data_IF_893082028918
#
_entry.id   IF_893082028918
#
_cell.length_a   1.000
_cell.length_b   1.000
_cell.length_c   1.000
_cell.angle_alpha   90.00
_cell.angle_beta   90.00
_cell.angle_gamma   90.00
#
_symmetry.space_group_name_H-M   'P 1'
#
loop_
_entity.id
_entity.type
_entity.pdbx_description
1 polymer ?
#
# COMPACT_ATOMS: atom_id res chain seq x y z
N UNK A 1 -16.71 23.17 23.92
CA UNK A 1 -16.20 23.27 22.57
C UNK A 1 -15.55 21.60 22.34
N UNK A 2 -16.68 20.97 21.82
CA UNK A 2 -16.14 19.57 21.52
C UNK A 2 -15.37 18.91 20.98
N UNK A 3 -14.14 18.14 20.94
CA UNK A 3 -13.34 17.78 19.91
C UNK A 3 -14.31 17.32 18.88
N UNK A 4 -13.98 17.85 17.63
CA UNK A 4 -14.68 17.82 16.66
C UNK A 4 -13.23 17.68 15.09
N UNK A 5 -13.30 16.49 14.62
CA UNK A 5 -12.55 16.81 13.42
C UNK A 5 -13.17 17.14 11.77
N UNK A 6 -12.58 17.92 11.25
CA UNK A 6 -13.19 17.84 9.56
C UNK A 6 -13.31 16.63 9.09
N UNK A 7 -14.88 16.49 8.88
CA UNK A 7 -15.12 15.48 8.01
C UNK A 7 -16.51 15.82 7.01
N UNK A 8 -17.10 14.90 6.05
CA UNK A 8 -18.11 14.84 5.14
C UNK A 8 -19.37 14.50 6.19
N UNK A 9 -20.63 15.21 5.69
CA UNK A 9 -21.99 14.65 5.86
C UNK A 9 -22.01 13.58 4.89
N UNK A 10 -23.58 12.76 5.24
CA UNK A 10 -23.94 11.73 4.14
C UNK A 10 -23.99 12.19 2.89
N UNK A 11 -24.04 13.90 2.53
CA UNK A 11 -24.36 14.06 1.31
C UNK A 11 -22.93 14.73 0.43
N UNK A 12 -22.17 14.44 1.40
CA UNK A 12 -20.70 14.98 0.95
C UNK A 12 -19.84 16.21 1.49
N UNK A 13 -20.76 17.07 1.92
CA UNK A 13 -20.44 18.22 2.58
C UNK A 13 -19.35 18.60 3.41
N UNK A 14 -18.87 19.85 3.51
CA UNK A 14 -17.96 19.93 4.72
C UNK A 14 -18.45 19.91 5.90
N UNK A 15 -18.18 19.08 7.08
CA UNK A 15 -19.37 19.18 7.97
C UNK A 15 -18.29 18.98 9.46
N UNK A 16 -18.18 19.47 10.68
CA UNK A 16 -17.37 18.89 11.74
C UNK A 16 -18.04 17.89 12.32
N UNK A 17 -17.58 16.56 12.55
CA UNK A 17 -17.50 15.53 13.34
C UNK A 17 -17.04 15.29 13.99
N UNK A 18 -17.78 15.20 15.68
CA UNK A 18 -17.26 15.20 16.34
C UNK A 18 -16.08 14.20 17.28
N UNK A 19 -14.97 14.14 17.85
CA UNK A 19 -14.34 12.66 18.17
C UNK A 19 -14.44 12.08 19.06
N UNK A 20 -15.57 12.85 19.76
CA UNK A 20 -15.80 11.74 21.36
C UNK A 20 -17.21 11.88 21.04
N UNK A 21 -18.20 10.69 22.03
CA UNK A 21 -19.28 11.06 22.31
C UNK A 21 -19.67 12.32 23.79
N UNK A 22 -19.63 13.42 23.08
CA UNK A 22 -19.73 14.34 23.64
C UNK A 22 -20.99 14.43 24.47
N UNK A 23 -21.43 14.75 25.80
CA UNK A 23 -22.63 14.46 26.71
C UNK A 23 -23.12 15.75 26.09
N UNK A 24 -24.93 15.53 25.32
CA UNK A 24 -25.93 16.24 25.51
C UNK A 24 -26.20 16.43 24.21
N UNK A 25 -26.66 15.42 23.52
CA UNK A 25 -27.81 15.33 22.30
C UNK A 25 -28.31 14.20 22.52
N UNK A 26 -29.05 13.84 23.65
CA UNK A 26 -30.52 12.98 23.33
C UNK A 26 -31.00 13.44 21.94
N UNK A 27 -30.47 12.02 20.45
CA UNK A 27 -31.70 12.07 19.29
C UNK A 27 -32.91 12.11 20.31
N UNK A 28 -33.67 12.48 20.76
CA UNK A 28 -35.46 12.18 20.44
C UNK A 28 -35.94 11.76 18.90
N UNK A 29 -35.95 10.42 18.84
CA UNK A 29 -36.57 10.51 17.57
C UNK A 29 -37.30 8.74 17.65
N UNK A 30 -38.65 8.56 17.03
CA UNK A 30 -39.79 7.79 17.62
C UNK A 30 -39.09 6.44 17.59
N UNK A 31 -39.86 5.72 18.06
CA UNK A 31 -39.48 4.13 17.90
C UNK A 31 -39.17 3.44 16.11
N UNK A 32 -38.06 3.95 15.53
CA UNK A 32 -37.30 3.64 14.33
C UNK A 32 -35.94 2.94 14.17
N UNK A 33 -35.42 1.83 14.05
CA UNK A 33 -34.46 1.10 13.87
C UNK A 33 -33.29 2.18 15.12
N UNK A 34 -32.17 1.75 15.92
CA UNK A 34 -31.70 1.76 17.28
C UNK A 34 -30.69 2.19 15.91
N UNK A 35 -29.46 3.43 16.26
CA UNK A 35 -28.40 3.53 14.83
C UNK A 35 -27.41 3.49 15.98
N UNK A 36 -26.61 2.53 16.05
CA UNK A 36 -25.18 2.38 16.57
C UNK A 36 -24.20 2.98 15.65
N UNK A 37 -23.42 3.50 16.66
CA UNK A 37 -21.62 4.53 16.30
C UNK A 37 -20.92 3.06 16.91
N UNK A 38 -20.34 2.79 15.89
CA UNK A 38 -18.88 1.52 16.13
C UNK A 38 -17.86 2.04 15.82
N UNK A 39 -16.92 2.46 16.59
CA UNK A 39 -15.39 2.90 16.20
C UNK A 39 -14.57 2.08 15.99
N UNK A 40 -13.68 1.73 14.75
CA UNK A 40 -13.28 0.68 14.85
C UNK A 40 -11.63 1.50 14.77
N UNK A 41 -11.07 0.74 15.78
CA UNK A 41 -9.91 1.55 15.97
C UNK A 41 -8.39 1.27 15.40
N UNK A 42 -7.66 2.40 15.22
CA UNK A 42 -6.31 2.01 14.35
C UNK A 42 -5.50 0.49 14.66
N UNK A 43 -5.80 0.10 15.79
CA UNK A 43 -5.17 -1.14 16.63
C UNK A 43 -5.96 -2.28 15.79
N UNK A 44 -7.36 -1.98 15.12
CA UNK A 44 -8.36 -3.56 14.58
C UNK A 44 -6.72 -3.95 13.32
N UNK A 45 -6.53 -5.16 13.82
CA UNK A 45 -6.19 -5.76 12.55
C UNK A 45 -6.45 -5.67 10.91
N UNK A 46 -7.67 -5.60 10.86
CA UNK A 46 -8.33 -5.52 9.87
C UNK A 46 -8.27 -4.32 8.76
N UNK A 47 -7.16 -2.79 9.74
CA UNK A 47 -7.03 -1.54 9.19
C UNK A 47 -6.05 -1.65 8.49
N UNK A 48 -4.90 -2.35 8.64
CA UNK A 48 -3.73 -3.08 8.29
C UNK A 48 -2.90 -1.89 8.28
N UNK A 49 -2.86 -0.95 8.82
CA UNK A 49 -1.92 0.07 9.51
C UNK A 49 -2.74 1.15 10.52
N UNK A 50 -2.52 2.26 10.56
CA UNK A 50 -3.22 2.76 11.12
C UNK A 50 -4.81 3.83 10.73
N UNK A 51 -5.40 3.17 10.41
CA UNK A 51 -6.81 3.81 9.95
C UNK A 51 -7.78 3.69 11.05
N UNK A 52 -8.88 4.89 11.23
CA UNK A 52 -9.56 4.86 12.45
C UNK A 52 -10.66 5.09 11.77
N UNK A 53 -11.94 3.81 11.47
CA UNK A 53 -13.42 4.05 10.49
C UNK A 53 -14.31 4.52 11.92
N UNK A 54 -15.09 5.25 11.77
CA UNK A 54 -16.45 5.47 12.63
C UNK A 54 -17.40 5.24 11.75
N UNK A 55 -18.38 4.11 12.36
CA UNK A 55 -19.61 3.33 11.08
C UNK A 55 -20.30 3.80 12.18
N UNK A 56 -21.46 4.01 11.07
CA UNK A 56 -22.84 3.85 11.83
C UNK A 56 -23.55 2.64 11.32
N UNK A 57 -24.57 2.09 11.64
CA UNK A 57 -24.86 1.12 11.60
C UNK A 57 -26.23 0.91 12.03
N UNK A 58 -26.84 0.37 11.05
CA UNK A 58 -28.48 -0.09 11.28
C UNK A 58 -28.60 -1.32 11.15
N UNK A 59 -28.58 -2.25 11.85
CA UNK A 59 -28.55 -4.00 12.69
C UNK A 59 -26.98 -4.20 12.02
N UNK A 60 -27.15 -4.64 10.88
CA UNK A 60 -25.74 -5.48 10.10
C UNK A 60 -25.34 -4.29 8.78
N UNK A 61 -26.44 -3.51 8.88
CA UNK A 61 -26.53 -2.47 7.40
C UNK A 61 -25.38 -1.34 8.00
N UNK A 62 -24.49 -0.97 7.14
CA UNK A 62 -23.84 0.48 7.08
C UNK A 62 -24.52 1.41 6.50
N UNK A 63 -24.81 2.18 7.02
CA UNK A 63 -25.76 3.61 6.89
C UNK A 63 -24.56 4.49 6.32
N UNK A 64 -23.49 5.15 7.42
CA UNK A 64 -22.25 5.69 7.32
C UNK A 64 -20.97 5.11 7.44
N UNK A 65 -19.93 5.60 6.82
CA UNK A 65 -18.50 5.14 6.75
C UNK A 65 -17.66 6.84 7.54
N UNK A 66 -17.13 6.78 8.07
CA UNK A 66 -15.88 8.46 8.06
C UNK A 66 -14.63 7.47 8.25
N UNK A 67 -14.02 7.48 7.62
CA UNK A 67 -12.25 7.17 7.46
C UNK A 67 -11.84 8.60 8.51
N UNK A 68 -11.28 8.47 9.00
CA UNK A 68 -9.93 8.85 9.69
C UNK A 68 -8.46 8.46 9.40
N UNK A 69 -8.37 9.63 8.39
CA UNK A 69 -6.76 9.26 7.65
C UNK A 69 -5.62 10.38 8.30
N UNK A 70 -4.59 9.79 8.41
CA UNK A 70 -3.38 11.03 8.47
C UNK A 70 -2.84 10.77 9.66
N UNK A 71 -3.43 9.56 10.67
CA UNK A 71 -2.09 9.07 11.68
C UNK A 71 -0.68 8.91 11.06
N UNK A 72 -0.46 8.43 9.82
CA UNK A 72 1.20 8.17 9.11
C UNK A 72 1.13 9.69 8.37
N UNK A 73 0.71 10.52 8.76
CA UNK A 73 1.11 11.79 7.80
C UNK A 73 2.43 12.25 8.06
N UNK A 74 3.54 12.10 7.56
CA UNK A 74 4.91 12.36 8.01
C UNK A 74 5.81 13.93 7.27
N UNK A 75 4.45 14.80 6.69
CA UNK A 75 4.62 15.79 5.79
C UNK A 75 5.86 15.54 4.56
N UNK A 76 5.87 14.84 4.00
CA UNK A 76 7.18 13.87 2.96
C UNK A 76 6.86 15.41 2.04
N UNK A 77 5.68 16.27 1.95
CA UNK A 77 6.52 16.91 0.67
C UNK A 77 6.41 18.40 1.55
N UNK A 78 6.43 18.94 2.69
CA UNK A 78 7.22 19.88 3.18
C UNK A 78 8.85 19.68 3.43
N UNK A 79 9.17 18.83 3.53
CA UNK A 79 10.54 17.75 3.91
C UNK A 79 10.92 17.91 2.68
N UNK A 80 10.72 17.55 1.49
CA UNK A 80 11.39 17.73 -0.12
C UNK A 80 11.16 19.48 -0.56
N UNK A 81 10.50 20.20 0.58
CA UNK A 81 11.10 21.59 -0.07
C UNK A 81 12.62 22.22 0.44
N UNK A 82 12.79 21.42 0.91
CA UNK A 82 14.36 21.84 2.03
C UNK A 82 15.39 20.96 1.48
N UNK A 83 15.45 20.01 0.05
CA UNK A 83 16.13 19.13 0.33
C UNK A 83 16.35 19.64 -1.37
N UNK A 84 17.27 18.81 -1.65
CA UNK A 84 17.78 18.79 -3.51
C UNK A 84 17.09 17.27 -4.06
N UNK A 85 17.01 17.02 -5.44
CA UNK A 85 16.36 16.15 -5.81
C UNK A 85 16.70 15.10 -5.54
N UNK A 86 18.19 14.06 -5.86
CA UNK A 86 19.14 13.21 -4.95
C UNK A 86 18.43 12.55 -3.71
N UNK A 87 18.68 13.61 -2.82
CA UNK A 87 18.14 13.81 -1.45
C UNK A 87 16.49 13.15 -1.21
N UNK A 88 15.72 13.37 -2.14
CA UNK A 88 14.15 13.28 -2.12
C UNK A 88 14.09 11.61 -2.52
N UNK A 89 14.77 11.09 -3.31
CA UNK A 89 14.77 9.87 -3.87
C UNK A 89 14.64 8.56 -2.57
N UNK A 90 15.20 8.91 -0.87
CA UNK A 90 15.15 8.08 -0.07
C UNK A 90 13.58 8.52 0.71
N UNK A 91 13.35 9.51 0.80
CA UNK A 91 11.54 9.98 0.88
C UNK A 91 10.80 8.84 -0.26
N UNK A 92 10.77 8.85 -1.30
CA UNK A 92 10.15 8.15 -2.43
C UNK A 92 10.01 6.98 -2.01
N UNK A 93 11.29 5.64 -1.54
CA UNK A 93 10.75 4.48 -0.95
C UNK A 93 10.21 5.08 0.12
N UNK A 94 9.38 5.78 0.95
CA UNK A 94 8.58 5.09 1.92
C UNK A 94 7.26 6.12 2.05
N UNK A 95 6.89 6.41 0.77
CA UNK A 95 5.60 6.86 0.68
C UNK A 95 4.46 5.55 0.21
N UNK A 96 5.02 4.84 -0.77
CA UNK A 96 4.57 2.87 -0.87
C UNK A 96 5.58 2.14 -0.53
N UNK A 97 5.59 1.82 0.37
CA UNK A 97 6.77 0.86 0.99
C UNK A 97 6.19 -0.28 0.40
N UNK A 98 5.26 -0.75 -0.28
CA UNK A 98 5.50 -1.92 -1.35
C UNK A 98 6.20 -2.45 -2.31
N UNK A 99 6.59 -0.93 -2.62
CA UNK A 99 6.95 -0.67 -3.97
C UNK A 99 7.96 0.83 -4.50
N UNK A 100 8.74 0.71 -3.46
CA UNK A 100 9.71 1.84 -3.51
C UNK A 100 10.66 1.75 -4.61
N UNK A 101 10.81 0.69 -5.28
CA UNK A 101 12.00 0.90 -6.55
C UNK A 101 10.80 1.64 -7.68
N UNK A 102 9.67 1.24 -8.05
CA UNK A 102 8.45 1.95 -8.65
C UNK A 102 8.67 3.65 -8.34
N UNK A 103 8.55 3.76 -7.06
CA UNK A 103 7.90 5.48 -6.62
C UNK A 103 9.52 5.87 -7.08
N UNK A 104 10.70 5.21 -6.33
CA UNK A 104 11.84 6.20 -7.15
C UNK A 104 12.26 6.52 -8.45
N UNK A 105 11.66 5.26 -9.56
CA UNK A 105 11.65 5.80 -11.06
C UNK A 105 10.23 6.45 -11.00
N UNK A 106 9.42 6.81 -10.59
CA UNK A 106 8.88 7.38 -11.19
C UNK A 106 8.77 9.36 -10.65
N UNK A 107 9.30 9.65 -9.51
CA UNK A 107 10.45 10.77 -8.97
C UNK A 107 11.43 10.71 -9.97
N UNK A 108 12.44 9.92 -10.32
CA UNK A 108 13.38 10.39 -11.16
C UNK A 108 12.97 10.77 -13.04
N UNK A 109 12.26 9.61 -13.55
CA UNK A 109 11.52 10.17 -14.42
C UNK A 109 10.99 11.78 -14.42
N UNK A 110 10.20 11.66 -13.43
CA UNK A 110 9.32 13.56 -13.68
C UNK A 110 10.74 14.66 -13.61
N UNK A 111 11.93 14.40 -12.95
CA UNK A 111 12.91 15.05 -12.88
C UNK A 111 13.42 15.46 -13.77
N UNK A 112 14.14 14.16 -14.52
CA UNK A 112 14.43 13.87 -16.07
C UNK A 112 13.46 14.93 -16.71
N UNK A 113 12.32 14.40 -17.08
CA UNK A 113 11.92 15.07 -17.83
C UNK A 113 11.55 16.79 -17.60
N UNK A 114 11.77 17.17 -16.26
CA UNK A 114 11.81 18.27 -16.18
C UNK A 114 12.85 18.97 -17.12
N UNK A 115 14.12 18.43 -16.51
CA UNK A 115 15.47 18.53 -17.13
C UNK A 115 15.54 18.41 -18.71
N UNK A 116 14.80 17.90 -19.08
CA UNK A 116 15.52 17.21 -20.30
C UNK A 116 16.65 16.26 -20.77
N UNK A 117 16.78 15.03 -20.02
CA UNK A 117 17.47 14.38 -19.99
C UNK A 117 16.97 12.91 -20.49
N UNK A 118 18.03 12.53 -21.16
CA UNK A 118 17.70 11.53 -21.61
C UNK A 118 18.72 10.26 -21.42
N UNK A 119 17.83 9.00 -21.14
CA UNK A 119 18.82 7.80 -20.57
C UNK A 119 18.82 7.06 -21.28
N UNK A 120 20.13 5.98 -21.40
CA UNK A 120 20.83 4.72 -21.50
C UNK A 120 19.98 4.22 -22.03
N UNK A 121 19.88 3.66 -23.02
CA UNK A 121 18.62 2.29 -22.91
C UNK A 121 18.88 1.20 -21.91
N UNK A 122 19.83 0.68 -21.88
CA UNK A 122 20.54 0.21 -20.88
C UNK A 122 19.61 -0.11 -19.46
N UNK A 123 19.52 1.62 -18.83
CA UNK A 123 18.89 2.05 -17.68
C UNK A 123 17.55 2.07 -17.77
N UNK A 124 17.02 2.11 -19.19
CA UNK A 124 15.35 2.11 -18.90
C UNK A 124 14.83 0.74 -18.74
N UNK A 125 14.84 -0.20 -19.42
CA UNK A 125 15.36 -1.58 -19.20
C UNK A 125 15.99 -1.95 -18.13
N UNK A 126 16.58 -1.64 -16.92
CA UNK A 126 16.88 -1.72 -15.89
C UNK A 126 15.81 -1.10 -14.83
N UNK A 127 15.12 0.10 -15.05
CA UNK A 127 14.26 0.38 -15.05
C UNK A 127 12.91 -0.23 -14.70
N UNK A 128 12.59 -0.73 -15.69
CA UNK A 128 11.21 -1.23 -16.57
C UNK A 128 11.27 -2.69 -15.57
N UNK A 129 12.33 -3.34 -15.01
CA UNK A 129 12.68 -4.76 -14.59
C UNK A 129 12.41 -4.71 -12.98
N UNK A 130 13.34 -3.50 -12.72
CA UNK A 130 12.42 -3.11 -11.24
C UNK A 130 10.88 -2.32 -10.66
N UNK A 131 10.81 -2.19 -11.97
CA UNK A 131 9.08 -1.61 -11.64
C UNK A 131 8.19 -3.05 -11.88
N UNK A 132 8.51 -4.07 -12.78
CA UNK A 132 7.47 -5.24 -12.43
C UNK A 132 8.05 -6.06 -11.36
N UNK A 133 9.24 -6.16 -10.94
CA UNK A 133 9.44 -7.03 -9.77
C UNK A 133 8.80 -5.86 -8.36
N UNK A 134 8.92 -4.72 -8.30
CA UNK A 134 7.78 -4.28 -7.27
C UNK A 134 6.55 -4.13 -7.84
N UNK A 135 6.02 -4.53 -8.55
CA UNK A 135 4.70 -4.68 -9.11
C UNK A 135 4.12 -6.37 -8.77
N UNK A 136 5.07 -6.57 -8.75
CA UNK A 136 5.20 -8.16 -8.20
C UNK A 136 4.47 -8.56 -6.75
N UNK A 137 5.74 -7.56 -6.18
CA UNK A 137 5.96 -7.85 -4.41
C UNK A 137 4.52 -6.96 -3.96
N UNK A 138 4.17 -5.98 -4.54
CA UNK A 138 2.86 -5.34 -4.18
C UNK A 138 1.65 -6.33 -4.31
N UNK A 139 1.56 -6.77 -5.39
CA UNK A 139 0.20 -7.71 -5.97
C UNK A 139 0.48 -9.36 -4.84
N UNK A 140 1.70 -9.32 -4.70
CA UNK A 140 1.50 -10.39 -3.14
C UNK A 140 1.33 -10.41 -2.14
N UNK A 141 1.62 -8.93 -1.40
CA UNK A 141 0.80 -8.38 -0.81
C UNK A 141 -0.88 -8.45 -0.48
N UNK A 142 -0.95 -7.31 -0.92
CA UNK A 142 -2.51 -7.84 -1.88
C UNK A 142 -2.91 -8.99 -1.46
N UNK A 143 -2.90 -9.92 -1.76
CA UNK A 143 -3.12 -11.12 -2.43
C UNK A 143 -3.00 -11.96 -1.17
N UNK A 144 -1.98 -11.87 -0.36
CA UNK A 144 -1.74 -12.75 0.90
C UNK A 144 -2.79 -12.10 1.97
N UNK A 145 -2.69 -10.39 2.19
CA UNK A 145 -4.16 -10.31 2.56
C UNK A 145 -4.97 -9.99 2.85
N UNK A 146 -5.95 -9.75 1.37
CA UNK A 146 -6.81 -10.64 1.10
C UNK A 146 -7.44 -11.62 1.60
N UNK A 147 -6.16 -12.49 1.69
CA UNK A 147 -6.65 -13.96 1.50
C UNK A 147 -6.80 -13.78 3.59
N UNK A 148 -5.74 -13.42 4.07
CA UNK A 148 -5.78 -13.47 5.68
C UNK A 148 -7.40 -13.06 6.06
N UNK A 149 -7.37 -12.18 5.89
CA UNK A 149 -8.86 -11.14 6.00
C UNK A 149 -10.10 -11.60 5.92
N UNK A 150 -10.07 -12.45 4.40
CA UNK A 150 -10.87 -13.74 4.56
C UNK A 150 -10.85 -15.21 4.80
N UNK A 151 -10.02 -15.23 5.78
CA UNK A 151 -9.80 -16.33 6.71
C UNK A 151 -8.78 -17.37 6.10
N UNK A 152 -8.03 -17.23 4.79
CA UNK A 152 -7.24 -18.02 3.66
C UNK A 152 -5.55 -18.09 4.53
N UNK A 153 -5.25 -18.50 5.41
CA UNK A 153 -4.20 -18.19 6.03
C UNK A 153 -2.64 -18.94 4.81
N UNK A 154 -3.47 -20.22 4.05
CA UNK A 154 -2.27 -20.82 3.34
C UNK A 154 -1.60 -20.13 2.18
N UNK A 155 -2.64 -19.22 1.49
CA UNK A 155 -2.13 -18.72 0.49
C UNK A 155 -1.37 -17.11 1.07
N UNK A 156 -1.43 -16.55 1.84
CA UNK A 156 -0.34 -15.83 2.52
C UNK A 156 0.46 -16.23 3.24
N UNK A 157 0.66 -17.31 3.41
CA UNK A 157 2.37 -18.12 3.83
C UNK A 157 3.21 -18.36 2.33
N UNK A 158 2.24 -18.69 1.10
CA UNK A 158 2.82 -19.44 0.24
C UNK A 158 3.06 -17.39 -0.98
N UNK A 159 2.56 -16.68 -1.02
CA UNK A 159 2.84 -15.42 -1.35
C UNK A 159 3.82 -14.75 -0.44
N UNK A 160 3.68 -14.73 0.53
CA UNK A 160 5.36 -14.51 1.44
C UNK A 160 6.59 -14.81 0.92
N UNK A 161 6.42 -16.27 0.65
CA UNK A 161 7.59 -16.80 0.95
C UNK A 161 8.19 -16.67 -0.93
N UNK A 162 7.22 -16.45 -2.13
CA UNK A 162 7.59 -15.76 -2.81
C UNK A 162 8.27 -13.79 -3.21
N UNK A 163 7.75 -13.35 -2.30
CA UNK A 163 8.14 -11.88 -1.82
C UNK A 163 9.48 -12.61 -1.17
N UNK A 164 9.65 -13.48 -0.40
CA UNK A 164 11.23 -13.15 0.45
C UNK A 164 11.88 -13.36 -0.81
N UNK A 165 12.25 -14.40 -1.85
CA UNK A 165 12.70 -14.77 -3.10
C UNK A 165 13.17 -13.23 -3.97
N UNK A 166 11.68 -12.55 -4.13
CA UNK A 166 12.02 -11.11 -4.22
C UNK A 166 12.93 -9.92 -4.02
N UNK A 167 13.05 -10.46 -2.38
CA UNK A 167 13.79 -9.80 -1.84
C UNK A 167 15.38 -9.62 -1.30
N UNK A 168 15.59 -11.35 -1.85
CA UNK A 168 16.92 -11.12 -2.02
C UNK A 168 17.58 -11.04 -3.31
N UNK A 169 17.04 -10.47 -4.41
CA UNK A 169 17.46 -10.34 -5.46
C UNK A 169 17.26 -8.87 -5.31
N UNK A 170 16.46 -7.97 -4.91
CA UNK A 170 16.58 -6.65 -4.44
C UNK A 170 17.69 -6.07 -3.24
N UNK A 171 17.72 -7.25 -2.41
CA UNK A 171 19.21 -7.03 -1.26
C UNK A 171 19.90 -7.36 -2.17
N UNK A 172 20.32 -8.14 -2.96
CA UNK A 172 21.69 -8.44 -4.01
C UNK A 172 21.84 -7.12 -4.77
N UNK A 173 21.03 -6.58 -5.45
CA UNK A 173 21.05 -5.33 -6.39
C UNK A 173 21.29 -4.26 -5.49
N UNK A 174 20.53 -3.84 -4.71
CA UNK A 174 20.83 -2.55 -4.09
C UNK A 174 21.41 -2.45 -2.63
N UNK A 175 21.75 -3.92 -1.96
CA UNK A 175 22.30 -4.18 -0.34
C UNK A 175 20.98 -3.68 0.25
N UNK A 176 19.91 -3.52 0.41
CA UNK A 176 18.69 -3.03 1.13
C UNK A 176 17.28 -4.30 0.89
N UNK A 177 16.83 -4.35 1.85
CA UNK A 177 15.61 -4.88 1.38
C UNK A 177 14.54 -3.87 1.01
N UNK A 178 14.11 -2.95 1.97
CA UNK A 178 12.82 -2.18 2.09
C UNK A 178 12.84 -1.00 1.52
N UNK A 179 14.03 -0.38 1.72
CA UNK A 179 14.39 1.06 1.57
C UNK A 179 15.74 1.25 0.54
N UNK A 180 15.11 0.96 -0.99
CA UNK A 180 15.98 0.03 -1.78
C UNK A 180 17.12 1.51 -2.36
N UNK A 181 16.22 3.15 -2.59
CA UNK A 181 17.06 3.87 -2.86
C UNK A 181 17.63 4.00 -4.37
N UNK A 182 17.45 2.71 -5.48
CA UNK A 182 18.27 2.38 -6.50
C UNK A 182 18.34 3.45 -7.70
N UNK A 183 17.35 4.62 -7.69
CA UNK A 183 17.48 5.48 -8.86
C UNK A 183 18.50 6.31 -8.46
N UNK A 184 18.85 7.28 -9.13
CA UNK A 184 19.37 8.53 -9.53
C UNK A 184 18.97 9.75 -10.34
N UNK A 185 18.69 10.31 -10.42
CA UNK A 185 18.39 11.66 -11.31
C UNK A 185 19.44 11.74 -12.58
N UNK A 186 18.91 11.21 -13.78
CA UNK A 186 20.09 10.55 -14.59
C UNK A 186 20.52 9.60 -14.48
N UNK A 187 19.58 8.58 -14.17
CA UNK A 187 20.01 7.22 -14.16
C UNK A 187 19.80 6.03 -12.70
N UNK A 188 20.67 4.97 -12.51
CA UNK A 188 20.85 4.27 -11.92
C UNK A 188 21.94 4.12 -10.79
N UNK A 189 21.68 4.07 -9.57
CA UNK A 189 23.06 4.09 -8.53
C UNK A 189 24.41 3.39 -9.19
N UNK A 190 23.76 2.08 -9.41
CA UNK A 190 24.65 0.84 -9.60
C UNK A 190 23.91 0.40 -10.45
N UNK A 191 24.82 -0.46 -11.32
CA UNK A 191 24.41 -1.84 -12.21
C UNK A 191 24.18 -2.72 -11.38
N UNK A 192 23.36 -3.70 -12.45
CA UNK A 192 23.35 -5.30 -11.64
C UNK A 192 24.22 -5.73 -11.47
N UNK A 193 24.04 -6.40 -10.00
CA UNK A 193 25.89 -7.64 -10.00
C UNK A 193 25.63 -8.91 -10.74
N UNK A 194 26.54 -9.34 -10.73
CA UNK A 194 26.93 -10.73 -11.43
C UNK A 194 26.23 -12.00 -10.57
N UNK A 195 25.67 -12.15 -11.53
CA UNK A 195 24.28 -13.81 -10.85
C UNK A 195 22.96 -13.13 -10.42
N UNK A 196 22.74 -12.08 -11.08
CA UNK A 196 21.53 -11.12 -10.28
C UNK A 196 20.28 -11.90 -11.53
N UNK A 197 20.78 -11.73 -12.85
CA UNK A 197 20.21 -12.51 -14.02
C UNK A 197 19.96 -13.67 -14.37
N UNK A 198 20.51 -14.56 -13.62
CA UNK A 198 20.22 -16.03 -12.95
C UNK A 198 19.14 -16.03 -12.35
N UNK A 199 19.42 -15.50 -10.93
CA UNK A 199 18.53 -15.81 -10.05
C UNK A 199 17.40 -15.24 -10.56
N UNK A 200 17.05 -14.27 -11.30
CA UNK A 200 15.71 -13.42 -11.97
C UNK A 200 14.95 -14.90 -13.19
N UNK A 201 15.80 -15.16 -13.28
CA UNK A 201 15.62 -16.30 -14.54
C UNK A 201 14.81 -17.32 -14.06
N UNK A 202 15.23 -17.89 -12.62
CA UNK A 202 14.68 -18.77 -11.63
C UNK A 202 13.64 -18.55 -11.30
N UNK A 203 13.53 -17.09 -10.83
CA UNK A 203 12.40 -16.80 -10.03
C UNK A 203 11.18 -17.06 -10.99
N UNK A 204 11.30 -16.28 -12.06
CA UNK A 204 10.35 -16.57 -13.50
C UNK A 204 10.08 -17.98 -14.26
N UNK A 205 10.86 -18.84 -13.59
CA UNK A 205 10.54 -20.33 -14.15
C UNK A 205 9.40 -20.80 -12.86
N UNK A 206 9.87 -20.06 -11.59
CA UNK A 206 9.53 -21.43 -10.56
C UNK A 206 7.97 -20.75 -10.12
N UNK A 207 8.11 -19.44 -9.88
CA UNK A 207 6.61 -18.45 -9.84
C UNK A 207 5.66 -18.74 -9.98
N UNK A 208 5.28 -18.70 -11.67
CA UNK A 208 4.14 -19.34 -11.81
C UNK A 208 3.49 -20.24 -11.90
N UNK A 209 4.56 -21.29 -11.17
CA UNK A 209 3.72 -22.55 -10.52
C UNK A 209 2.85 -22.65 -9.28
N UNK A 210 3.58 -21.52 -8.36
CA UNK A 210 3.24 -21.19 -6.76
C UNK A 210 1.81 -20.18 -7.18
N UNK A 211 1.69 -19.59 -8.39
CA UNK A 211 0.57 -18.89 -8.33
C UNK A 211 -0.65 -19.67 -9.11
N UNK A 212 -0.04 -20.36 -9.51
CA UNK A 212 -1.48 -21.54 -9.94
C UNK A 212 -1.80 -22.28 -9.17
N UNK A 213 -0.92 -22.65 -7.81
CA UNK A 213 -1.02 -23.23 -6.70
C UNK A 213 -2.90 -22.22 -5.61
N UNK A 214 -1.61 -21.11 -5.78
CA UNK A 214 -2.84 -20.18 -5.35
C UNK A 214 -4.25 -19.35 -5.88
N UNK A 215 -4.03 -19.67 -7.53
CA UNK A 215 -5.23 -19.77 -8.15
C UNK A 215 -6.11 -20.53 -7.88
N UNK A 216 -5.91 -21.81 -7.48
CA UNK A 216 -6.61 -23.36 -7.73
C UNK A 216 -7.31 -23.28 -6.46
N UNK A 217 -6.72 -22.11 -5.26
CA UNK A 217 -7.31 -22.49 -3.71
C UNK A 217 -8.73 -21.46 -3.83
N UNK A 218 -8.56 -20.46 -4.44
CA UNK A 218 -9.09 -19.01 -4.55
C UNK A 218 -10.34 -19.15 -5.95
N UNK A 219 -10.21 -19.45 -6.76
CA UNK A 219 -10.61 -19.01 -8.07
C UNK A 219 -12.01 -19.90 -8.37
N UNK A 220 -11.89 -21.24 -7.77
CA UNK A 220 -12.97 -21.92 -8.02
C UNK A 220 -13.86 -21.78 -6.01
N UNK A 221 -13.58 -21.27 -5.55
CA UNK A 221 -13.53 -21.54 -3.74
C UNK A 221 -15.07 -20.71 -3.77
N UNK A 222 -15.94 -21.45 -3.50
CA UNK A 222 -17.18 -20.99 -3.32
C UNK A 222 -17.87 -19.97 -2.09
N UNK A 223 -16.80 -19.94 -1.09
CA UNK A 223 -16.82 -19.01 -0.22
C UNK A 223 -16.00 -17.83 -0.37
N UNK A 224 -15.00 -18.04 -1.34
CA UNK A 224 -14.53 -16.67 -1.60
C UNK A 224 -15.24 -15.92 -2.95
N UNK A 225 -15.64 -16.88 -3.50
CA UNK A 225 -16.81 -15.83 -4.54
C UNK A 225 -17.85 -15.70 -3.77
N UNK A 226 -18.71 -16.40 -2.98
CA UNK A 226 -19.67 -15.76 -2.14
C UNK A 226 -19.32 -14.60 -1.16
N UNK A 227 -17.90 -13.60 -1.12
CA UNK A 227 -17.40 -12.64 -0.18
C UNK A 227 -16.86 -11.72 -0.75
N UNK A 228 -16.92 -11.78 -2.43
CA UNK A 228 -16.08 -10.88 -2.93
C UNK A 228 -16.95 -10.62 -4.36
#
# INVERSE_FOLDING_TARGET
MGLATPGLDREGRPARVPLGVGDGTSYDDDFGAEHMLVNIGPQHPATHGVLRLVLELEGETVQRCIPHVGYLHSGFEKLGEYRQYNQIIPLTDRTDYLSPMANNVAFALTVEKLMGLELTERCQVLRVIACEMSRIISHLVWLGTTGIDLGAYTPFLWSFQERERIYNLQEMWTGARLTTSLTRVGGLMADIPDGFEAGLREFTRTFPDTLKEVDTMFTRNAIWIGRT
#
